data_IF_494814412164
#
_entry.id   IF_494814412164
#
_cell.length_a   1.000
_cell.length_b   1.000
_cell.length_c   1.000
_cell.angle_alpha   90.00
_cell.angle_beta   90.00
_cell.angle_gamma   90.00
#
_symmetry.space_group_name_H-M   'P 1'
#
loop_
_entity.id
_entity.type
_entity.pdbx_description
1 polymer ?
#
# COMPACT_ATOMS: atom_id res chain seq x y z
N UNK A 1 24.39 -14.11 -13.06
CA UNK A 1 24.40 -14.09 -11.27
C UNK A 1 23.18 -14.95 -10.92
N UNK A 2 23.47 -15.37 -9.51
CA UNK A 2 22.20 -16.54 -8.73
C UNK A 2 21.50 -15.57 -7.91
N UNK A 3 20.45 -15.22 -7.81
CA UNK A 3 20.05 -14.89 -6.50
C UNK A 3 19.72 -15.69 -4.77
N UNK A 4 20.97 -15.21 -3.99
CA UNK A 4 21.10 -16.08 -3.08
C UNK A 4 20.01 -15.82 -2.01
N UNK A 5 19.74 -16.79 -1.30
CA UNK A 5 19.00 -16.70 -0.19
C UNK A 5 19.43 -16.84 1.20
N UNK A 6 19.51 -15.87 1.71
CA UNK A 6 20.10 -16.57 3.32
C UNK A 6 19.61 -16.08 4.47
N UNK A 7 19.73 -16.75 5.92
CA UNK A 7 18.61 -16.95 6.59
C UNK A 7 19.33 -16.18 7.67
N UNK A 8 18.52 -15.47 8.43
CA UNK A 8 19.28 -14.29 9.58
C UNK A 8 18.68 -14.68 11.12
N UNK A 9 19.18 -15.18 12.08
CA UNK A 9 18.20 -15.09 13.10
C UNK A 9 18.68 -14.41 14.10
N UNK A 10 17.83 -13.40 14.50
CA UNK A 10 17.67 -12.26 15.03
C UNK A 10 18.17 -12.45 16.55
N UNK A 11 18.71 -11.93 17.01
CA UNK A 11 19.15 -11.98 19.08
C UNK A 11 19.08 -10.94 19.64
N UNK A 12 18.58 -10.56 20.83
CA UNK A 12 18.42 -9.92 21.33
C UNK A 12 19.78 -8.54 21.29
N UNK A 13 21.22 -9.63 20.78
CA UNK A 13 22.13 -8.50 20.85
C UNK A 13 22.52 -8.09 19.36
N UNK A 14 21.94 -8.07 18.26
CA UNK A 14 22.16 -7.97 16.88
C UNK A 14 22.06 -6.24 16.72
N UNK A 15 23.18 -6.36 16.18
CA UNK A 15 23.21 -4.46 15.36
C UNK A 15 22.60 -3.97 15.54
N UNK A 16 21.79 -4.49 13.90
CA UNK A 16 20.40 -3.98 13.65
C UNK A 16 18.75 -3.72 14.40
N UNK A 17 19.23 -4.18 15.91
CA UNK A 17 18.44 -3.83 16.79
C UNK A 17 18.66 -2.42 17.28
N UNK A 18 17.39 -1.86 17.46
CA UNK A 18 17.60 -0.24 17.95
C UNK A 18 16.52 -0.39 19.00
N UNK A 19 17.22 0.12 20.64
CA UNK A 19 16.15 0.32 21.43
C UNK A 19 15.27 1.69 20.95
N UNK A 20 14.01 0.79 20.83
CA UNK A 20 13.03 1.79 20.37
C UNK A 20 12.91 2.83 21.32
N UNK A 21 12.38 3.96 20.88
CA UNK A 21 12.40 5.43 21.87
C UNK A 21 10.96 5.66 22.29
N UNK A 22 9.96 4.44 21.85
CA UNK A 22 8.57 4.78 22.02
C UNK A 22 8.31 3.48 22.41
N UNK A 23 7.82 3.30 23.33
CA UNK A 23 7.12 2.12 24.54
C UNK A 23 7.11 0.48 23.83
N UNK A 24 7.50 0.73 21.92
CA UNK A 24 7.46 -0.87 21.46
C UNK A 24 8.38 -1.92 21.68
N UNK A 25 8.07 -3.15 22.06
CA UNK A 25 8.85 -3.98 22.21
C UNK A 25 10.23 -4.18 21.78
N UNK A 26 10.95 -5.21 22.26
CA UNK A 26 12.40 -5.68 21.70
C UNK A 26 12.10 -6.07 20.12
N UNK A 27 12.59 -5.37 19.82
CA UNK A 27 12.52 -6.28 18.10
C UNK A 27 12.72 -5.19 16.93
N UNK A 28 13.04 -3.93 17.11
CA UNK A 28 12.38 -3.44 15.82
C UNK A 28 13.92 -3.21 15.38
N UNK A 29 14.27 -3.29 13.86
CA UNK A 29 15.46 -3.84 12.65
C UNK A 29 15.62 -2.15 12.30
N UNK A 30 16.46 -1.49 12.05
CA UNK A 30 16.90 -0.48 11.69
C UNK A 30 17.81 -0.63 10.02
N UNK A 31 16.94 -0.59 8.96
CA UNK A 31 17.98 -0.70 8.00
C UNK A 31 17.96 1.25 6.83
N UNK A 32 19.28 1.80 7.63
CA UNK A 32 19.94 2.73 6.82
C UNK A 32 20.00 2.73 5.36
N UNK A 33 19.40 4.21 4.34
CA UNK A 33 19.13 3.79 2.99
C UNK A 33 18.22 2.63 2.30
N UNK A 34 16.90 2.23 2.88
CA UNK A 34 16.06 1.03 2.60
C UNK A 34 14.68 1.66 2.28
N UNK A 35 14.42 1.19 1.60
CA UNK A 35 12.77 1.41 1.11
C UNK A 35 12.05 0.20 1.54
N UNK A 36 10.82 0.71 2.42
CA UNK A 36 9.81 -0.19 3.17
C UNK A 36 9.14 -0.31 2.09
N UNK A 37 8.51 -1.84 1.94
CA UNK A 37 7.98 -2.09 1.07
C UNK A 37 6.62 -2.57 1.41
N UNK A 38 5.49 -2.24 1.41
CA UNK A 38 4.31 -2.79 1.80
C UNK A 38 3.46 -3.76 0.59
N UNK A 39 2.12 -4.37 1.38
CA UNK A 39 1.88 -5.09 0.08
C UNK A 39 1.39 -4.04 -0.95
N UNK A 40 1.23 -4.92 -2.09
CA UNK A 40 0.00 -4.27 -3.22
C UNK A 40 1.37 -3.70 -3.77
N UNK A 41 2.50 -3.07 -3.25
CA UNK A 41 3.61 -2.29 -3.87
C UNK A 41 4.85 -3.36 -4.54
N UNK A 42 5.13 -2.43 -5.84
CA UNK A 42 6.44 -3.28 -6.32
C UNK A 42 7.63 -1.94 -6.09
N UNK A 43 8.57 -2.55 -6.15
CA UNK A 43 10.06 -1.47 -6.39
C UNK A 43 11.18 -1.62 -7.45
N UNK A 44 11.24 -1.09 -8.05
CA UNK A 44 12.71 -0.79 -8.91
C UNK A 44 13.66 -0.33 -8.64
N UNK A 45 14.89 -1.06 -8.39
CA UNK A 45 16.29 -0.23 -7.87
C UNK A 45 17.20 -0.14 -9.36
N UNK A 46 17.37 1.27 -9.91
CA UNK A 46 18.10 1.03 -10.86
C UNK A 46 19.39 1.74 -10.44
N UNK A 47 20.62 0.92 -11.17
CA UNK A 47 21.83 1.89 -10.83
C UNK A 47 21.74 3.51 -10.69
N UNK A 48 22.71 3.73 -9.40
CA UNK A 48 22.53 5.01 -9.00
C UNK A 48 21.48 5.62 -8.28
N UNK A 49 20.54 4.33 -7.65
CA UNK A 49 19.25 5.24 -6.57
C UNK A 49 20.27 5.18 -5.11
N UNK A 50 19.45 6.14 -4.53
CA UNK A 50 20.24 6.47 -3.15
C UNK A 50 20.07 5.23 -2.29
N UNK A 51 18.72 5.02 -2.39
CA UNK A 51 18.30 3.30 -2.22
C UNK A 51 19.19 2.06 -2.26
N UNK A 52 19.93 1.76 -1.16
CA UNK A 52 20.77 0.52 -1.24
C UNK A 52 19.76 -0.86 -1.37
N UNK A 53 18.49 -0.96 -0.74
CA UNK A 53 17.75 -1.99 -0.12
C UNK A 53 16.72 -1.82 -0.29
N UNK A 54 15.92 -3.06 -0.42
CA UNK A 54 14.14 -2.98 -0.34
C UNK A 54 13.85 -3.81 0.90
N UNK A 55 12.93 -3.50 2.05
CA UNK A 55 12.81 -4.16 3.39
C UNK A 55 11.23 -4.23 3.32
N UNK A 56 11.06 -5.35 4.14
CA UNK A 56 9.64 -5.31 3.94
C UNK A 56 9.13 -6.27 5.06
N UNK A 57 7.76 -6.64 5.15
CA UNK A 57 6.69 -7.58 5.88
C UNK A 57 6.54 -9.14 5.17
N UNK A 58 7.05 -10.15 5.70
CA UNK A 58 6.84 -11.18 4.85
C UNK A 58 5.21 -11.79 5.52
N UNK A 59 4.69 -11.58 4.60
CA UNK A 59 2.92 -11.24 4.91
C UNK A 59 2.10 -12.14 3.93
N UNK A 60 2.29 -12.24 2.68
CA UNK A 60 1.94 -12.81 1.54
C UNK A 60 3.14 -13.29 0.78
N UNK A 61 2.83 -12.90 -0.55
CA UNK A 61 3.42 -13.77 -1.84
C UNK A 61 4.66 -12.45 -1.87
N UNK A 62 6.07 -12.90 -1.70
CA UNK A 62 7.61 -12.11 -2.09
C UNK A 62 7.53 -12.65 -3.63
N UNK A 63 8.04 -11.69 -4.49
CA UNK A 63 8.60 -11.93 -5.80
C UNK A 63 10.20 -10.95 -5.80
N UNK A 64 11.19 -11.62 -6.28
CA UNK A 64 12.15 -10.80 -6.64
C UNK A 64 12.85 -11.38 -7.69
N UNK A 65 12.71 -10.31 -8.81
CA UNK A 65 13.39 -10.38 -10.37
C UNK A 65 14.85 -9.55 -10.19
N UNK A 66 15.71 -10.18 -10.83
CA UNK A 66 17.26 -9.24 -11.02
C UNK A 66 17.47 -9.75 -12.35
N UNK A 67 18.00 -8.16 -12.95
CA UNK A 67 18.66 -8.96 -14.16
C UNK A 67 20.28 -8.20 -14.08
N UNK A 68 21.37 -9.33 -14.58
CA UNK A 68 22.34 -9.26 -14.18
C UNK A 68 23.08 -8.32 -15.28
N UNK A 69 22.83 -8.39 -16.17
CA UNK A 69 23.22 -6.62 -17.46
C UNK A 69 23.18 -5.64 -17.03
N UNK A 70 21.70 -5.57 -16.48
CA UNK A 70 21.45 -4.03 -16.09
C UNK A 70 21.90 -3.29 -14.57
N UNK A 71 21.88 -4.25 -13.64
CA UNK A 71 22.34 -4.48 -12.44
C UNK A 71 20.83 -3.73 -11.53
N UNK A 72 19.60 -4.07 -12.65
CA UNK A 72 18.45 -3.90 -11.79
C UNK A 72 17.50 -4.43 -11.08
N UNK A 73 17.23 -4.19 -9.96
CA UNK A 73 16.39 -5.43 -9.19
C UNK A 73 15.02 -4.17 -9.11
N UNK A 74 13.66 -5.59 -9.12
CA UNK A 74 12.47 -5.32 -9.16
C UNK A 74 12.34 -6.41 -7.71
N UNK A 75 11.19 -5.63 -6.68
CA UNK A 75 10.43 -5.96 -5.74
C UNK A 75 9.52 -6.28 -5.68
N UNK A 76 8.64 -7.28 -5.35
CA UNK A 76 6.72 -7.49 -5.84
C UNK A 76 6.56 -8.17 -4.39
N UNK A 77 5.67 -7.22 -3.69
CA UNK A 77 5.04 -7.57 -2.96
C UNK A 77 3.36 -7.50 -3.07
N UNK A 78 2.88 -9.10 -3.59
CA UNK A 78 1.69 -9.29 -4.24
C UNK A 78 0.39 -9.87 -3.06
N UNK A 79 -0.74 -8.97 -2.94
CA UNK A 79 -1.35 -9.69 -2.28
C UNK A 79 -2.19 -11.03 -2.87
N UNK A 80 -3.12 -12.51 -1.82
CA UNK A 80 -3.14 -13.05 -2.34
C UNK A 80 -4.10 -13.76 -3.54
N UNK A 81 -4.28 -12.78 -4.30
CA UNK A 81 -5.03 -12.96 -6.14
C UNK A 81 -4.23 -12.30 -6.87
N UNK A 82 -3.89 -13.44 -7.74
CA UNK A 82 -2.86 -13.00 -9.08
C UNK A 82 -3.83 -12.60 -10.39
N UNK A 83 -5.00 -11.50 -10.67
CA UNK A 83 -6.07 -11.55 -11.72
C UNK A 83 -4.72 -10.96 -12.84
N UNK A 84 -4.00 -10.29 -12.69
CA UNK A 84 -3.78 -8.85 -13.95
C UNK A 84 -1.98 -9.54 -14.52
N UNK A 85 -2.40 -9.69 -15.82
CA UNK A 85 -0.48 -10.32 -16.46
C UNK A 85 0.09 -8.92 -16.50
N UNK A 86 -0.97 -7.86 -17.00
CA UNK A 86 0.13 -6.60 -17.26
C UNK A 86 0.71 -5.96 -15.95
N UNK A 87 0.61 -6.40 -14.95
CA UNK A 87 1.43 -5.22 -13.70
C UNK A 87 2.58 -5.96 -13.41
N UNK A 88 2.68 -7.74 -14.27
CA UNK A 88 4.15 -8.04 -13.74
C UNK A 88 5.08 -8.14 -14.70
N UNK A 89 4.61 -7.56 -16.12
CA UNK A 89 5.40 -6.84 -17.17
C UNK A 89 6.11 -6.17 -17.11
N UNK A 90 5.49 -4.83 -17.03
CA UNK A 90 6.15 -3.54 -16.78
C UNK A 90 7.33 -3.55 -15.89
N UNK A 91 7.45 -4.37 -14.31
CA UNK A 91 8.55 -4.59 -14.15
C UNK A 91 10.06 -5.29 -14.76
N UNK A 92 9.51 -6.42 -15.51
CA UNK A 92 10.00 -7.30 -16.53
C UNK A 92 10.83 -6.24 -17.78
N UNK A 93 9.88 -5.29 -18.14
CA UNK A 93 10.14 -4.56 -19.40
C UNK A 93 11.42 -3.38 -18.56
N UNK A 94 10.94 -2.91 -17.29
CA UNK A 94 12.07 -1.67 -16.84
C UNK A 94 13.29 -2.79 -16.52
N UNK A 95 13.03 -3.79 -15.82
CA UNK A 95 14.78 -4.70 -16.00
C UNK A 95 15.61 -4.61 -16.70
N UNK A 96 14.78 -4.79 -18.13
CA UNK A 96 15.76 -5.47 -19.23
C UNK A 96 16.05 -4.02 -19.86
N UNK A 97 15.30 -2.96 -19.98
CA UNK A 97 15.92 -1.17 -20.57
C UNK A 97 15.66 -1.97 -21.83
N UNK A 98 14.85 -2.34 -22.77
CA UNK A 98 14.72 -2.76 -23.67
C UNK A 98 15.69 -3.06 -24.93
N UNK A 99 16.73 -3.97 -23.99
CA UNK A 99 17.58 -4.76 -24.08
C UNK A 99 17.36 -6.28 -24.24
N UNK A 100 18.25 -7.43 -25.11
CA UNK A 100 18.39 -8.42 -24.28
C UNK A 100 18.80 -9.15 -23.17
N UNK A 101 18.45 -9.20 -22.32
CA UNK A 101 18.93 -9.60 -20.87
C UNK A 101 18.29 -11.23 -20.13
N UNK A 102 19.44 -11.97 -19.27
CA UNK A 102 18.61 -12.67 -18.39
C UNK A 102 18.32 -12.09 -17.17
N UNK A 103 17.18 -12.56 -17.01
CA UNK A 103 16.40 -12.55 -15.49
C UNK A 103 16.64 -13.23 -14.57
N UNK A 104 16.78 -13.11 -13.69
CA UNK A 104 16.21 -14.60 -12.74
C UNK A 104 15.64 -13.76 -11.29
N UNK A 105 14.22 -15.07 -11.37
CA UNK A 105 12.52 -14.94 -10.91
C UNK A 105 13.30 -15.77 -9.58
N UNK A 106 13.16 -15.01 -8.32
CA UNK A 106 12.66 -16.05 -7.50
C UNK A 106 11.93 -15.33 -6.78
N UNK A 107 11.07 -16.12 -5.65
CA UNK A 107 9.48 -15.95 -5.12
C UNK A 107 9.47 -16.91 -3.87
N UNK A 108 8.61 -16.24 -2.95
CA UNK A 108 8.47 -17.04 -1.65
C UNK A 108 7.15 -16.64 -1.27
N UNK A 109 6.88 -17.62 -0.67
CA UNK A 109 5.29 -17.86 -0.45
C UNK A 109 4.79 -18.48 0.94
N UNK A 110 4.15 -17.79 1.60
CA UNK A 110 3.65 -18.60 3.33
C UNK A 110 3.01 -19.76 3.39
N UNK A 111 3.57 -20.84 3.95
CA UNK A 111 2.73 -21.74 3.84
C UNK A 111 1.37 -22.14 4.69
N UNK A 112 0.09 -22.68 3.39
CA UNK A 112 -1.13 -22.77 3.55
C UNK A 112 -0.94 -21.66 2.64
N UNK A 113 -1.10 -20.41 2.35
CA UNK A 113 -1.87 -19.51 1.24
C UNK A 113 -1.57 -20.46 -0.14
N UNK A 114 -2.98 -19.83 -0.60
CA UNK A 114 -3.48 -20.72 -2.07
C UNK A 114 -2.60 -19.88 -2.99
N UNK A 115 -1.76 -21.38 -3.02
CA UNK A 115 -0.47 -20.81 -4.44
C UNK A 115 -1.21 -20.74 -5.89
N UNK A 116 -2.33 -21.16 -6.27
CA UNK A 116 -2.54 -21.77 -7.48
C UNK A 116 -2.31 -21.45 -8.96
N UNK A 117 -2.04 -20.13 -8.85
CA UNK A 117 -2.27 -18.72 -10.01
C UNK A 117 -0.36 -18.65 -9.62
N UNK A 118 0.70 -18.99 -8.91
CA UNK A 118 2.08 -18.60 -9.43
C UNK A 118 2.68 -19.46 -10.35
N UNK A 119 2.20 -20.55 -11.06
CA UNK A 119 3.39 -20.97 -11.91
C UNK A 119 2.69 -20.46 -13.25
N UNK A 120 1.35 -20.02 -13.73
CA UNK A 120 0.95 -19.41 -14.76
C UNK A 120 1.38 -18.03 -15.04
N UNK A 121 1.97 -17.50 -13.98
CA UNK A 121 2.29 -16.18 -13.55
C UNK A 121 4.19 -16.43 -14.07
N UNK A 122 4.60 -16.86 -13.34
CA UNK A 122 5.72 -16.99 -14.09
C UNK A 122 6.21 -17.75 -15.50
N UNK A 123 5.61 -18.66 -16.13
CA UNK A 123 5.45 -18.83 -17.42
C UNK A 123 4.99 -17.50 -18.11
N UNK A 124 3.98 -16.97 -17.82
CA UNK A 124 3.27 -15.67 -18.49
C UNK A 124 4.64 -14.91 -19.04
N UNK A 125 5.71 -14.64 -17.70
CA UNK A 125 6.79 -14.00 -17.46
C UNK A 125 7.86 -14.40 -18.27
N UNK A 126 8.06 -16.21 -18.46
CA UNK A 126 8.96 -16.73 -19.34
C UNK A 126 8.59 -15.86 -20.90
N UNK A 127 7.53 -16.18 -21.09
CA UNK A 127 7.42 -15.63 -22.39
C UNK A 127 7.07 -14.76 -22.86
N UNK A 128 7.35 -13.49 -21.87
CA UNK A 128 7.35 -12.35 -22.03
C UNK A 128 9.03 -11.71 -22.56
N UNK A 129 9.10 -11.42 -23.90
CA UNK A 129 10.79 -10.97 -24.01
C UNK A 129 11.57 -12.34 -24.51
N UNK A 130 11.06 -13.37 -24.41
CA UNK A 130 12.49 -14.48 -24.35
C UNK A 130 12.91 -14.02 -23.07
N UNK A 131 12.14 -13.98 -22.01
CA UNK A 131 13.18 -13.73 -20.84
C UNK A 131 13.53 -15.41 -20.25
N UNK A 132 14.36 -15.96 -19.82
CA UNK A 132 14.58 -17.10 -19.32
C UNK A 132 14.40 -17.05 -17.92
N UNK A 133 13.37 -17.52 -16.87
CA UNK A 133 13.55 -17.51 -16.05
C UNK A 133 13.87 -18.89 -15.19
N UNK A 134 14.85 -18.37 -14.31
CA UNK A 134 15.23 -19.65 -13.45
C UNK A 134 14.30 -19.60 -12.39
N UNK A 135 13.36 -20.03 -12.40
CA UNK A 135 12.46 -20.47 -11.15
C UNK A 135 12.82 -21.49 -10.22
N UNK A 136 13.18 -20.96 -8.75
CA UNK A 136 13.03 -22.21 -7.63
C UNK A 136 12.11 -22.11 -6.62
N UNK A 137 11.40 -22.84 -6.50
CA UNK A 137 10.58 -23.45 -5.44
C UNK A 137 11.11 -23.24 -4.44
N UNK A 138 11.01 -22.15 -3.13
CA UNK A 138 11.24 -22.08 -1.69
C UNK A 138 10.25 -22.21 -1.43
N UNK A 139 9.99 -23.33 -0.49
CA UNK A 139 8.76 -23.16 0.39
C UNK A 139 9.55 -21.64 1.76
N UNK A 140 8.59 -21.27 2.20
CA UNK A 140 8.77 -20.15 3.27
C UNK A 140 9.18 -20.74 4.24
N UNK A 141 10.93 -21.14 5.06
CA UNK A 141 11.47 -21.67 5.72
C UNK A 141 10.31 -21.10 7.01
N UNK A 142 9.72 -21.96 7.70
CA UNK A 142 8.71 -21.38 8.57
C UNK A 142 9.69 -20.45 9.52
N UNK A 143 8.56 -19.34 9.92
CA UNK A 143 9.03 -18.27 11.25
C UNK A 143 9.36 -17.00 10.83
N UNK A 144 10.10 -17.05 9.41
CA UNK A 144 10.58 -15.93 8.72
C UNK A 144 9.91 -14.73 8.97
N UNK A 145 9.70 -13.08 9.39
CA UNK A 145 8.90 -12.33 9.85
C UNK A 145 9.11 -11.12 8.58
N UNK A 146 10.70 -10.82 8.09
CA UNK A 146 10.96 -9.73 7.31
C UNK A 146 12.32 -10.12 6.55
N UNK A 147 12.22 -9.26 5.54
CA UNK A 147 12.90 -9.44 4.56
C UNK A 147 14.18 -7.99 4.10
N UNK A 148 14.88 -8.36 3.49
CA UNK A 148 15.95 -7.49 2.57
C UNK A 148 16.20 -7.80 1.53
N UNK A 149 16.10 -6.92 0.40
CA UNK A 149 16.63 -7.21 -1.17
C UNK A 149 17.98 -6.07 -1.00
N UNK A 150 19.08 -6.92 -1.61
CA UNK A 150 19.84 -6.15 -1.81
C UNK A 150 19.78 -5.24 -3.47
N UNK A 151 20.04 -4.50 -3.74
CA UNK A 151 20.12 -4.05 -5.56
C UNK A 151 20.87 -4.36 -6.18
N UNK A 152 22.26 -4.70 -5.71
CA UNK A 152 23.31 -4.26 -6.81
C UNK A 152 23.52 -6.18 -7.05
N UNK A 153 22.46 -6.71 -6.30
CA UNK A 153 23.40 -8.43 -6.19
C UNK A 153 21.63 -8.98 -6.30
N UNK A 154 20.82 -8.50 -6.17
CA UNK A 154 19.29 -9.18 -5.70
C UNK A 154 18.98 -9.94 -4.41
N UNK A 155 20.04 -10.03 -3.95
CA UNK A 155 20.22 -10.97 -2.83
C UNK A 155 19.48 -10.79 -1.96
N UNK A 156 18.68 -12.16 -1.16
CA UNK A 156 17.43 -12.01 -0.56
C UNK A 156 17.95 -12.16 1.01
N UNK A 157 17.75 -11.49 2.28
CA UNK A 157 17.54 -11.94 3.04
C UNK A 157 16.56 -12.25 4.43
N UNK A 158 16.37 -13.20 4.49
CA UNK A 158 15.13 -13.61 5.68
C UNK A 158 15.59 -13.11 7.07
N UNK A 159 14.71 -12.80 7.81
CA UNK A 159 15.06 -12.30 9.02
C UNK A 159 13.89 -13.34 9.95
N UNK A 160 14.51 -14.38 10.90
CA UNK A 160 13.64 -14.84 12.13
C UNK A 160 14.07 -14.53 13.15
N UNK A 161 12.75 -14.09 13.97
CA UNK A 161 12.43 -13.99 15.33
C UNK A 161 13.37 -14.81 16.06
N UNK A 162 13.86 -14.64 17.46
CA UNK A 162 14.57 -15.98 18.38
C UNK A 162 14.06 -15.27 19.48
N UNK A 163 13.80 -16.95 20.32
CA UNK A 163 13.12 -16.61 21.65
C UNK A 163 13.67 -15.50 22.73
N UNK A 164 14.97 -14.89 22.33
CA UNK A 164 15.11 -13.63 23.03
C UNK A 164 14.48 -12.80 22.40
N UNK A 165 13.74 -12.64 20.68
CA UNK A 165 13.56 -11.32 20.13
C UNK A 165 11.90 -11.90 19.91
N UNK A 166 10.94 -11.94 20.26
CA UNK A 166 9.60 -12.93 20.14
C UNK A 166 8.62 -12.24 18.33
N UNK A 167 9.18 -11.18 18.00
CA UNK A 167 8.79 -10.38 17.16
C UNK A 167 9.41 -9.12 16.77
N UNK A 168 9.77 -9.50 15.19
CA UNK A 168 10.56 -8.47 14.99
C UNK A 168 9.58 -7.08 14.24
N UNK A 169 9.48 -5.70 14.12
CA UNK A 169 9.37 -4.96 13.14
C UNK A 169 10.15 -4.27 12.48
N UNK A 170 9.55 -3.29 11.49
CA UNK A 170 10.40 -3.01 10.77
C UNK A 170 10.23 -0.97 11.13
N UNK A 171 10.97 -0.45 11.61
CA UNK A 171 11.10 0.97 11.73
C UNK A 171 9.93 1.86 10.69
N UNK A 172 8.94 2.43 11.10
CA UNK A 172 8.10 3.01 9.87
C UNK A 172 9.24 4.31 9.07
N UNK A 173 8.89 4.01 7.84
CA UNK A 173 9.88 4.47 6.93
C UNK A 173 9.68 6.21 7.08
N UNK A 174 8.54 6.71 7.07
CA UNK A 174 7.53 7.72 7.15
C UNK A 174 6.39 7.88 7.41
N UNK A 175 5.99 9.36 7.27
CA UNK A 175 4.37 9.37 7.54
C UNK A 175 3.50 8.98 6.03
N UNK A 176 4.21 9.24 5.00
CA UNK A 176 3.86 8.58 4.05
C UNK A 176 3.43 7.01 3.46
N UNK A 177 4.28 6.52 4.00
CA UNK A 177 4.13 4.84 3.93
C UNK A 177 2.92 4.31 4.99
N UNK A 178 2.68 5.03 6.06
CA UNK A 178 1.69 4.70 6.65
C UNK A 178 0.79 5.45 6.06
N UNK A 179 0.69 6.28 5.44
CA UNK A 179 -0.75 6.67 4.73
C UNK A 179 -1.45 5.65 3.61
N UNK A 180 -0.44 5.75 2.48
CA UNK A 180 -0.83 4.18 1.65
C UNK A 180 -1.33 3.70 2.49
N UNK A 181 -0.57 2.93 3.25
CA UNK A 181 -1.00 1.12 3.96
C UNK A 181 -2.44 1.48 4.23
N UNK A 182 -2.55 2.20 4.89
CA UNK A 182 -4.08 2.96 5.36
C UNK A 182 -5.27 3.13 4.27
N UNK A 183 -4.65 3.64 2.94
CA UNK A 183 -5.56 3.97 2.12
C UNK A 183 -6.11 2.70 1.38
N UNK A 184 -4.66 1.81 1.02
CA UNK A 184 -5.17 0.48 0.19
C UNK A 184 -5.83 -0.21 1.63
N UNK A 185 -5.66 -0.72 2.71
CA UNK A 185 -6.92 -1.38 3.85
C UNK A 185 -7.89 -0.63 3.78
N UNK A 186 -7.96 0.69 3.66
CA UNK A 186 -9.24 0.75 3.55
C UNK A 186 -10.66 0.80 2.20
N UNK A 187 -9.63 0.77 1.24
CA UNK A 187 -10.35 0.17 -0.05
C UNK A 187 -10.69 -1.57 -0.09
N UNK A 188 -9.56 -2.01 0.25
CA UNK A 188 -9.47 -3.42 0.24
C UNK A 188 -11.07 -3.40 1.43
N UNK A 189 -11.42 -2.86 2.27
CA UNK A 189 -12.43 -3.69 3.60
C UNK A 189 -13.69 -3.08 3.07
N UNK A 190 -13.85 -1.80 2.14
CA UNK A 190 -14.78 -1.14 1.97
C UNK A 190 -15.41 -1.76 0.12
N UNK A 191 -15.01 -2.60 -0.14
CA UNK A 191 -14.67 -3.43 -1.34
C UNK A 191 -15.15 -4.52 -1.27
N UNK A 192 -14.69 -5.33 0.02
CA UNK A 192 -15.28 -6.87 -0.24
C UNK A 192 -14.21 -7.54 -0.84
N UNK A 193 -14.59 -9.03 -0.39
CA UNK A 193 -13.67 -9.86 -1.27
C UNK A 193 -14.18 -10.32 -2.43
N UNK A 194 -15.67 -9.20 -3.46
CA UNK A 194 -15.34 -9.88 -4.48
C UNK A 194 -14.89 -8.99 -5.76
N UNK A 195 -14.02 -7.87 -5.42
CA UNK A 195 -13.31 -7.28 -6.34
C UNK A 195 -11.72 -7.97 -6.55
N UNK A 196 -11.88 -8.18 -7.81
CA UNK A 196 -10.53 -8.99 -8.48
C UNK A 196 -9.93 -7.95 -9.20
N UNK A 197 -10.22 -6.64 -9.59
CA UNK A 197 -9.10 -6.21 -10.16
C UNK A 197 -8.51 -4.92 -9.17
N UNK A 198 -7.63 -5.13 -8.21
CA UNK A 198 -6.92 -4.26 -7.35
C UNK A 198 -5.75 -3.79 -8.37
N UNK A 199 -6.13 -2.54 -8.97
CA UNK A 199 -5.67 -1.85 -9.63
C UNK A 199 -4.03 -0.66 -9.01
N UNK A 200 -4.06 -1.14 -7.94
CA UNK A 200 -3.44 -0.15 -6.50
C UNK A 200 -2.47 -0.66 -6.39
N UNK A 201 -1.16 -0.73 -7.66
CA UNK A 201 0.38 -1.16 -7.88
C UNK A 201 0.90 0.48 -7.51
N UNK A 202 1.60 0.39 -6.22
CA UNK A 202 2.59 1.17 -6.30
C UNK A 202 3.66 0.98 -7.03
N UNK A 203 4.57 1.68 -7.72
CA UNK A 203 5.94 1.70 -8.26
C UNK A 203 6.61 2.30 -7.29
N UNK A 204 7.52 1.86 -6.83
CA UNK A 204 8.76 2.46 -5.94
C UNK A 204 9.69 2.42 -7.50
N UNK A 205 10.26 4.06 -7.88
CA UNK A 205 11.62 3.94 -9.23
C UNK A 205 12.59 4.00 -8.45
N UNK A 206 12.98 4.11 -6.98
CA UNK A 206 14.14 4.06 -6.27
C UNK A 206 14.34 5.39 -5.84
N UNK A 207 13.27 6.78 -6.55
CA UNK A 207 13.60 8.40 -6.40
C UNK A 207 12.65 8.83 -5.90
N UNK A 208 11.70 7.77 -4.30
CA UNK A 208 10.50 8.42 -4.08
C UNK A 208 9.39 8.46 -5.18
N UNK A 209 8.64 7.34 -5.25
CA UNK A 209 7.20 7.25 -5.86
C UNK A 209 6.45 8.28 -4.80
N UNK A 210 6.03 9.39 -4.53
CA UNK A 210 5.23 10.52 -3.39
C UNK A 210 3.74 10.65 -4.09
N UNK A 211 3.41 9.48 -4.35
CA UNK A 211 1.81 9.17 -4.80
C UNK A 211 1.05 8.34 -4.25
N UNK A 212 0.41 8.88 -3.26
CA UNK A 212 -0.95 7.95 -2.28
C UNK A 212 -1.66 7.16 -3.39
N UNK A 213 -2.25 6.31 -3.28
CA UNK A 213 -3.22 5.38 -4.21
C UNK A 213 -4.80 6.57 -4.60
N UNK A 214 -4.95 6.13 -5.71
CA UNK A 214 -6.36 6.89 -6.20
C UNK A 214 -7.48 5.79 -5.30
N UNK A 215 -8.37 6.19 -4.34
CA UNK A 215 -9.22 5.73 -3.92
C UNK A 215 -10.25 5.85 -4.49
N UNK A 216 -11.17 5.18 -4.82
CA UNK A 216 -12.76 5.22 -5.24
C UNK A 216 -13.42 6.10 -4.07
N UNK A 217 -14.59 6.43 -4.63
CA UNK A 217 -16.06 7.54 -4.01
C UNK A 217 -16.14 6.64 -2.62
N UNK A 218 -16.05 5.91 -2.38
CA UNK A 218 -16.71 4.55 -1.14
C UNK A 218 -15.37 4.55 -0.09
N UNK A 219 -14.18 4.76 -0.15
CA UNK A 219 -13.70 4.86 0.71
C UNK A 219 -13.69 6.62 1.14
N UNK A 220 -13.61 7.54 0.10
CA UNK A 220 -13.48 8.73 0.47
C UNK A 220 -14.87 9.20 0.94
N UNK A 221 -15.67 8.36 1.17
CA UNK A 221 -17.27 8.78 1.75
C UNK A 221 -16.92 8.09 3.69
N UNK A 222 -15.98 7.02 4.12
CA UNK A 222 -15.69 6.74 4.97
C UNK A 222 -14.95 7.31 5.63
N UNK A 223 -14.17 8.36 4.68
CA UNK A 223 -13.24 9.01 5.54
C UNK A 223 -13.52 10.54 5.99
N UNK A 224 -14.76 11.29 5.05
CA UNK A 224 -15.23 12.04 5.28
C UNK A 224 -16.36 11.79 6.42
N UNK A 225 -17.16 10.68 6.83
CA UNK A 225 -17.67 10.46 7.76
C UNK A 225 -16.90 10.41 9.14
N UNK A 226 -15.80 10.28 9.15
CA UNK A 226 -15.00 9.76 10.52
C UNK A 226 -14.11 11.15 10.89
N UNK A 227 -14.80 12.04 10.01
CA UNK A 227 -14.02 13.37 10.19
C UNK A 227 -14.68 14.29 11.29
N UNK A 228 -14.74 15.07 12.01
CA UNK A 228 -15.22 15.48 12.99
C UNK A 228 -16.03 16.83 12.12
N UNK A 229 -17.41 17.15 12.93
CA UNK A 229 -18.10 17.94 11.77
C UNK A 229 -17.35 19.71 12.52
N UNK A 230 -16.63 20.02 11.01
CA UNK A 230 -15.74 21.32 11.34
C UNK A 230 -17.04 22.29 12.03
N UNK A 231 -16.18 22.78 12.77
CA UNK A 231 -17.04 24.01 13.83
C UNK A 231 -17.66 24.82 13.01
N UNK A 232 -18.73 25.05 12.76
CA UNK A 232 -19.44 26.17 11.44
C UNK A 232 -18.49 27.64 11.70
N UNK A 233 -17.76 27.22 10.84
CA UNK A 233 -17.01 29.14 10.67
C UNK A 233 -18.54 29.66 10.29
N UNK A 234 -18.82 30.74 11.31
CA UNK A 234 -20.18 31.23 11.19
C UNK A 234 -20.89 31.38 10.58
N UNK A 235 -20.20 32.18 8.92
CA UNK A 235 -21.07 32.45 8.14
C UNK A 235 -21.12 31.51 7.02
N UNK A 236 -21.42 29.86 7.13
CA UNK A 236 -21.80 29.63 5.94
C UNK A 236 -22.70 27.95 5.83
N UNK A 237 -23.88 28.65 6.22
CA UNK A 237 -24.68 27.97 6.69
C UNK A 237 -25.09 26.82 7.29
N UNK A 238 -24.37 25.55 8.09
CA UNK A 238 -24.85 24.56 8.38
C UNK A 238 -24.44 23.57 7.40
N UNK A 239 -23.64 22.71 7.98
CA UNK A 239 -23.24 21.35 6.90
C UNK A 239 -24.67 20.56 6.99
N UNK A 240 -24.96 20.29 5.93
CA UNK A 240 -26.11 19.47 5.29
C UNK A 240 -25.60 17.72 6.24
N UNK A 241 -26.41 17.19 6.67
CA UNK A 241 -25.81 15.78 7.08
C UNK A 241 -25.99 15.15 6.30
N UNK A 242 -24.77 14.36 5.92
CA UNK A 242 -24.41 12.96 5.00
C UNK A 242 -25.51 12.34 4.70
N UNK A 243 -26.21 11.95 3.72
CA UNK A 243 -27.04 11.15 3.89
C UNK A 243 -26.12 9.95 3.12
N UNK A 244 -25.78 9.13 4.11
CA UNK A 244 -24.99 7.48 4.15
C UNK A 244 -25.88 6.96 3.39
N UNK A 245 -27.27 7.28 2.99
CA UNK A 245 -28.22 6.11 2.21
C UNK A 245 -27.71 5.76 0.97
N UNK A 246 -27.73 6.52 0.05
CA UNK A 246 -27.30 6.32 -1.18
C UNK A 246 -25.77 5.93 -1.60
N UNK A 247 -25.17 6.11 -1.19
CA UNK A 247 -23.62 5.79 -1.25
C UNK A 247 -23.45 4.40 -0.79
N UNK A 248 -24.43 3.61 -0.28
CA UNK A 248 -24.26 1.82 -0.22
C UNK A 248 -25.76 1.56 -0.67
N UNK A 249 -26.61 1.93 -1.61
CA UNK A 249 -27.99 1.53 -1.92
C UNK A 249 -28.54 0.99 -0.90
N UNK A 250 -28.40 1.04 0.72
CA UNK A 250 -28.95 0.49 1.65
C UNK A 250 -29.65 1.96 2.44
N UNK A 251 -31.12 1.50 2.05
CA UNK A 251 -32.10 2.33 2.24
C UNK A 251 -32.30 2.35 4.12
N UNK A 252 -31.37 3.07 4.56
CA UNK A 252 -31.44 2.94 6.32
C UNK A 252 -32.05 4.13 6.23
N UNK A 253 -33.07 4.23 7.43
CA UNK A 253 -33.57 5.76 7.84
C UNK A 253 -32.69 5.57 9.37
N UNK A 254 -31.66 5.66 9.44
CA UNK A 254 -31.01 5.46 10.36
C UNK A 254 -29.80 6.88 10.21
N UNK A 255 -29.32 7.78 11.50
CA UNK A 255 -28.72 8.76 11.19
C UNK A 255 -27.32 8.81 11.14
N UNK A 256 -26.38 9.28 10.23
CA UNK A 256 -25.17 8.76 10.13
C UNK A 256 -24.06 8.18 11.43
N UNK A 257 -24.37 8.84 12.52
CA UNK A 257 -24.03 8.31 13.69
C UNK A 257 -24.66 7.28 14.70
N UNK A 258 -25.63 6.57 14.16
CA UNK A 258 -25.48 5.47 14.55
C UNK A 258 -26.11 4.43 13.47
N UNK A 259 -25.53 4.51 11.80
CA UNK A 259 -24.60 3.85 11.17
C UNK A 259 -23.73 3.42 11.33
N UNK A 260 -22.93 4.48 11.84
CA UNK A 260 -21.41 4.10 12.55
C UNK A 260 -21.64 3.59 13.72
N UNK A 261 -21.98 3.83 15.18
CA UNK A 261 -22.51 3.20 15.78
C UNK A 261 -22.59 1.85 15.65
N UNK A 262 -23.55 1.24 14.81
CA UNK A 262 -23.92 -0.06 14.32
C UNK A 262 -22.74 -0.78 13.95
N UNK A 263 -22.16 -0.16 12.93
CA UNK A 263 -21.06 -0.69 11.81
C UNK A 263 -19.69 -0.37 13.22
N UNK A 264 -19.69 0.05 14.29
CA UNK A 264 -18.11 -0.10 15.01
C UNK A 264 -18.85 -1.79 16.12
N UNK A 265 -20.08 -1.71 16.21
CA UNK A 265 -20.46 -2.77 16.86
C UNK A 265 -20.12 -4.30 16.29
N UNK A 266 -20.29 -4.11 15.01
CA UNK A 266 -20.58 -5.11 13.74
C UNK A 266 -19.30 -5.63 13.14
N UNK A 267 -18.67 -6.51 13.90
CA UNK A 267 -17.01 -7.07 13.05
C UNK A 267 -16.63 -7.12 11.74
N UNK A 268 -18.07 -6.95 10.67
CA UNK A 268 -17.59 -7.16 9.16
C UNK A 268 -17.11 -6.05 8.93
N UNK A 269 -16.56 -6.57 7.50
CA UNK A 269 -15.81 -5.46 6.81
C UNK A 269 -15.83 -3.93 6.86
N UNK A 270 -17.45 -3.45 6.73
CA UNK A 270 -17.64 -2.90 7.26
C UNK A 270 -17.27 -2.11 8.33
N UNK A 271 -16.62 -2.77 9.56
CA UNK A 271 -16.11 -2.11 10.83
C UNK A 271 -14.78 -1.79 10.76
N UNK A 272 -14.37 -2.74 9.58
CA UNK A 272 -12.53 -2.40 9.57
C UNK A 272 -12.30 -1.62 8.53
N UNK A 273 -13.39 -1.22 7.75
CA UNK A 273 -13.41 0.14 6.95
C UNK A 273 -13.61 1.30 7.74
N UNK A 274 -14.55 1.35 8.40
CA UNK A 274 -14.62 2.27 9.72
C UNK A 274 -13.31 2.82 10.18
N UNK A 275 -13.14 1.80 11.23
CA UNK A 275 -11.47 1.72 11.99
C UNK A 275 -10.53 2.55 11.31
N UNK A 276 -10.49 1.90 9.99
CA UNK A 276 -9.12 2.21 9.12
C UNK A 276 -9.22 3.83 8.70
N UNK A 277 -10.29 3.93 8.32
CA UNK A 277 -10.81 5.35 8.19
C UNK A 277 -10.87 6.35 9.17
N UNK A 278 -11.12 6.20 10.37
CA UNK A 278 -11.08 7.22 11.68
C UNK A 278 -9.41 7.04 11.88
N UNK A 279 -8.27 5.61 11.49
CA UNK A 279 -6.84 6.10 11.73
C UNK A 279 -6.09 6.82 10.99
N UNK A 280 -7.02 7.03 9.26
CA UNK A 280 -6.70 8.03 8.32
C UNK A 280 -6.90 9.71 9.31
N UNK A 281 -8.00 9.67 9.36
CA UNK A 281 -8.58 11.36 9.96
C UNK A 281 -7.40 11.34 11.33
N UNK A 282 -7.06 10.63 11.76
CA UNK A 282 -5.91 10.71 13.53
C UNK A 282 -5.08 11.17 12.55
N UNK A 283 -4.01 11.04 11.66
CA UNK A 283 -3.00 11.23 11.10
C UNK A 283 -3.79 12.79 10.71
N UNK A 284 -4.92 13.48 10.48
CA UNK A 284 -4.42 14.47 10.20
C UNK A 284 -5.01 15.23 9.01
N UNK A 285 -4.91 16.28 8.38
CA UNK A 285 -5.03 16.26 6.73
C UNK A 285 -3.72 16.20 6.21
N UNK A 286 -3.72 15.45 4.52
CA UNK A 286 -3.06 15.33 4.12
C UNK A 286 -3.30 15.53 2.43
N UNK A 287 -1.90 16.17 1.31
CA UNK A 287 -2.45 15.95 0.24
C UNK A 287 -3.02 14.44 -0.10
N UNK A 288 -4.17 14.97 -0.96
CA UNK A 288 -4.59 13.51 -0.83
C UNK A 288 -3.89 12.63 -2.70
N UNK A 289 -2.81 13.41 -3.09
CA UNK A 289 -2.02 12.79 -3.75
C UNK A 289 -0.72 12.56 -3.24
N UNK A 290 -0.14 13.34 -2.66
CA UNK A 290 1.08 13.30 -2.08
C UNK A 290 1.50 12.72 -0.40
N UNK A 291 0.42 13.03 -0.04
CA UNK A 291 0.35 12.60 1.74
C UNK A 291 1.20 14.19 2.27
N UNK A 292 1.81 14.88 1.84
CA UNK A 292 2.01 16.21 2.38
C UNK A 292 1.33 16.72 3.83
N UNK A 293 1.68 17.20 4.53
CA UNK A 293 0.65 17.45 5.53
C UNK A 293 0.42 19.35 5.99
N UNK A 294 1.07 19.89 5.56
CA UNK A 294 1.23 20.92 5.35
C UNK A 294 1.37 22.39 4.04
N UNK A 295 1.07 23.47 4.08
CA UNK A 295 0.39 24.23 2.71
C UNK A 295 -0.37 23.58 2.20
N UNK A 296 -1.41 23.00 3.02
CA UNK A 296 -2.80 22.35 2.55
C UNK A 296 -3.91 23.60 2.15
N UNK A 297 -4.54 23.13 0.55
CA UNK A 297 -5.62 24.18 0.22
C UNK A 297 -6.72 23.40 -0.03
N UNK A 298 -7.99 23.48 0.58
CA UNK A 298 -9.10 22.54 0.22
C UNK A 298 -9.35 22.89 -1.28
N UNK A 299 -10.27 22.18 -1.84
CA UNK A 299 -10.84 22.10 -3.29
C UNK A 299 -11.66 23.45 -3.03
N UNK A 300 -11.86 24.08 -4.14
CA UNK A 300 -12.84 25.49 -3.95
C UNK A 300 -13.92 25.22 -4.15
N UNK A 301 -14.62 23.59 -5.48
CA UNK A 301 -15.77 22.96 -5.63
C UNK A 301 -16.15 22.66 -4.24
N UNK A 302 -15.90 21.24 -3.35
CA UNK A 302 -16.43 20.73 -2.42
C UNK A 302 -16.08 21.07 -0.71
N UNK A 303 -15.13 21.91 -0.90
CA UNK A 303 -14.32 21.76 0.60
C UNK A 303 -14.33 21.11 1.29
N UNK A 304 -13.60 19.66 0.65
CA UNK A 304 -13.57 18.62 1.63
C UNK A 304 -12.13 17.90 1.08
N UNK A 305 -11.14 17.80 -0.05
CA UNK A 305 -10.25 16.95 -0.36
C UNK A 305 -9.30 18.35 -0.37
N UNK A 306 -7.93 17.82 0.28
CA UNK A 306 -7.12 19.09 0.21
C UNK A 306 -5.93 18.14 -0.49
N UNK A 307 -5.08 19.48 -0.92
CA UNK A 307 -3.77 19.09 -1.79
C UNK A 307 -2.61 20.43 -1.33
N UNK A 308 -1.61 20.12 -1.77
CA UNK A 308 -0.99 21.15 -1.21
C UNK A 308 -0.38 21.69 -2.25
N UNK A 309 -1.20 21.89 -3.64
CA UNK A 309 -1.22 23.24 -4.63
C UNK A 309 -2.04 22.51 -5.69
N UNK A 310 -2.44 23.39 -6.67
CA UNK A 310 -3.26 23.03 -8.11
C UNK A 310 -2.47 22.49 -9.01
N UNK A 311 -1.31 22.27 -8.96
CA UNK A 311 -0.78 20.83 -9.96
C UNK A 311 -1.36 19.80 -9.47
N UNK A 312 -1.36 19.32 -8.06
CA UNK A 312 -1.67 18.14 -7.34
C UNK A 312 -3.53 17.96 -7.62
N UNK A 313 -3.87 19.05 -7.41
CA UNK A 313 -5.55 19.30 -7.37
C UNK A 313 -5.80 18.97 -9.20
N UNK A 314 -5.42 19.75 -9.95
CA UNK A 314 -5.32 19.21 -11.67
C UNK A 314 -5.29 18.14 -12.02
N UNK A 315 -3.65 17.30 -11.37
CA UNK A 315 -3.73 15.82 -11.60
C UNK A 315 -4.83 14.91 -10.65
N UNK A 316 -5.12 15.19 -9.70
CA UNK A 316 -6.32 14.07 -8.77
C UNK A 316 -7.83 14.33 -9.14
N UNK A 317 -7.97 15.12 -10.18
CA UNK A 317 -9.13 15.68 -10.50
C UNK A 317 -10.27 15.02 -11.63
N UNK A 318 -9.36 14.58 -12.34
CA UNK A 318 -9.69 12.91 -13.16
C UNK A 318 -10.79 12.16 -12.01
N UNK A 319 -9.98 11.80 -11.29
CA UNK A 319 -10.79 10.96 -10.08
C UNK A 319 -11.78 11.63 -9.58
N UNK A 320 -11.05 12.92 -8.66
CA UNK A 320 -12.19 13.56 -7.94
C UNK A 320 -13.73 14.62 -8.48
N UNK A 321 -13.25 14.84 -9.58
CA UNK A 321 -14.63 15.73 -10.50
C UNK A 321 -16.22 14.72 -10.17
N UNK A 322 -16.30 13.50 -10.57
CA UNK A 322 -17.75 13.06 -9.75
C UNK A 322 -17.46 13.08 -9.03
N UNK A 323 -17.15 12.81 -7.48
CA UNK A 323 -17.78 12.86 -6.16
C UNK A 323 -17.40 14.09 -6.06
N UNK A 324 -16.65 15.35 -6.34
CA UNK A 324 -16.95 16.81 -6.20
C UNK A 324 -18.37 17.22 -6.25
N UNK A 325 -18.19 17.02 -7.57
CA UNK A 325 -20.07 17.32 -8.19
C UNK A 325 -21.10 16.17 -7.13
N UNK A 326 -20.78 15.50 -6.98
CA UNK A 326 -22.10 14.79 -5.86
C UNK A 326 -22.11 15.80 -4.31
N UNK A 327 -21.02 16.54 -3.68
CA UNK A 327 -20.52 16.89 -2.55
C UNK A 327 -21.28 18.24 -3.31
N UNK A 328 -21.03 19.26 -4.08
CA UNK A 328 -21.46 20.32 -4.68
C UNK A 328 -22.98 20.71 -4.45
N UNK A 329 -23.20 19.74 -5.19
CA UNK A 329 -25.26 20.05 -5.30
C UNK A 329 -25.87 19.91 -3.91
N UNK A 330 -25.79 20.74 -3.03
CA UNK A 330 -26.37 20.89 -1.41
C UNK A 330 -28.09 20.86 -2.40
N UNK A 331 -28.81 20.97 -3.64
CA UNK A 331 -30.10 20.91 -3.97
C UNK A 331 -30.18 19.41 -4.63
N UNK A 332 -29.81 18.67 -4.27
CA UNK A 332 -29.96 17.07 -4.59
C UNK A 332 -30.74 16.25 -3.51
N UNK A 333 -29.93 17.11 -2.01
CA UNK A 333 -30.27 16.49 -0.73
C UNK A 333 -30.88 17.26 0.10
N UNK A 334 -32.27 18.16 -0.49
CA UNK A 334 -32.98 19.17 -0.27
C UNK A 334 -34.68 18.44 -0.74
N UNK A 335 -34.60 16.99 -1.48
CA UNK A 335 -35.97 16.78 -2.12
C UNK A 335 -36.51 15.87 -1.42
N UNK A 336 -35.58 14.96 -0.54
CA UNK A 336 -36.31 13.48 -0.22
C UNK A 336 -36.45 13.84 0.88
#
# INVERSE_FOLDING_TARGET
MTIEINHLYIQAGDPLLAPSTFLEKPGTLIFPSSLKLNEYCYAILKPGSSVERIVGSLSTLLMVMHCSETKRTAVILAGPRFAVSKQYTDPVDELIAGEKGSIEIRYLQQPGSNSGDIVPLVELLAEHKNVVPRSFEGALTEGAELFSVDRDTGNLKLYHPTPSVPSLSLASADSFTTLFDLLVKLEISVKGPEFEEFGLWIQHDGYQSCRLPVISDTPRVYIQASRPPIAADDDDGGFPPFPFTEVFGMKMAVGVHAAIKMFRENRGAGGAGLLTAERLVELGLYCAVCGKQEGLMKCSGCKREYYCGQAHQTEDWVAHARWCKQLRNKNIWKKN
#
